data_IF_858112599175
#
_entry.id   IF_858112599175
#
_cell.length_a   1.000
_cell.length_b   1.000
_cell.length_c   1.000
_cell.angle_alpha   90.00
_cell.angle_beta   90.00
_cell.angle_gamma   90.00
#
_symmetry.space_group_name_H-M   'P 1'
#
loop_
_entity.id
_entity.type
_entity.pdbx_description
1 polymer ?
#
# COMPACT_ATOMS: atom_id res chain seq x y z
N UNK A 1 -12.55 7.09 9.73
CA UNK A 1 -11.89 5.82 10.29
C UNK A 1 -10.46 6.20 10.23
N UNK A 2 -9.56 5.48 10.96
CA UNK A 2 -7.93 5.40 10.78
C UNK A 2 -7.63 4.68 9.57
N UNK A 3 -6.69 5.38 8.48
CA UNK A 3 -6.10 4.51 7.66
C UNK A 3 -4.43 4.54 7.99
N UNK A 4 -4.18 3.23 7.95
CA UNK A 4 -2.61 3.56 7.80
C UNK A 4 -1.91 3.11 6.80
N UNK A 5 -1.03 3.49 6.32
CA UNK A 5 -0.27 3.25 4.99
C UNK A 5 0.99 3.08 4.87
N UNK A 6 1.34 1.95 4.81
CA UNK A 6 2.65 1.20 4.78
C UNK A 6 3.65 1.38 3.19
N UNK A 7 4.61 1.96 3.20
CA UNK A 7 5.87 2.03 2.58
C UNK A 7 7.17 1.31 2.71
N UNK A 8 7.27 -0.24 1.76
CA UNK A 8 8.58 -0.55 2.29
C UNK A 8 9.78 0.25 1.00
N UNK A 9 10.81 0.61 1.46
CA UNK A 9 12.22 1.16 0.84
C UNK A 9 12.96 0.17 1.16
N UNK A 10 14.32 0.44 0.05
CA UNK A 10 15.42 -0.12 -0.24
C UNK A 10 16.19 0.74 -1.10
N UNK A 11 17.23 1.76 -0.96
CA UNK A 11 17.77 2.02 -1.74
C UNK A 11 16.93 2.89 -2.99
N UNK A 12 15.64 3.30 -2.37
CA UNK A 12 14.99 4.04 -2.91
C UNK A 12 14.77 5.94 -3.24
N UNK A 13 16.65 6.83 -3.09
CA UNK A 13 16.09 8.05 -3.02
C UNK A 13 15.51 8.37 -4.32
N UNK A 14 15.52 7.85 -5.27
CA UNK A 14 15.11 8.77 -6.62
C UNK A 14 13.76 8.56 -6.72
N UNK A 15 12.92 7.85 -6.13
CA UNK A 15 11.38 7.78 -6.47
C UNK A 15 10.73 7.94 -5.18
N UNK A 16 11.07 7.74 -3.56
CA UNK A 16 10.44 7.83 -2.51
C UNK A 16 9.88 9.11 -2.39
N UNK A 17 10.77 10.63 -2.85
CA UNK A 17 9.79 11.76 -3.05
C UNK A 17 8.38 11.97 -3.19
N UNK A 18 8.36 11.18 -4.81
CA UNK A 18 7.08 11.32 -5.27
C UNK A 18 5.86 10.24 -4.61
N UNK A 19 6.27 9.28 -4.24
CA UNK A 19 5.23 8.65 -2.79
C UNK A 19 5.05 9.16 -1.72
N UNK A 20 6.11 10.15 -1.10
CA UNK A 20 6.02 11.14 -0.05
C UNK A 20 5.19 12.17 -0.32
N UNK A 21 5.19 12.92 -1.35
CA UNK A 21 4.63 14.09 -2.06
C UNK A 21 3.05 13.31 -2.03
N UNK A 22 2.92 12.44 -2.77
CA UNK A 22 1.48 12.04 -3.06
C UNK A 22 0.62 12.04 -1.51
N UNK A 23 1.54 11.38 -0.51
CA UNK A 23 0.40 10.69 0.51
C UNK A 23 0.60 12.09 1.58
N UNK A 24 1.48 13.20 1.00
CA UNK A 24 1.27 14.79 1.69
C UNK A 24 -0.34 15.17 1.66
N UNK A 25 -0.18 14.87 0.38
CA UNK A 25 -0.98 15.51 -0.49
C UNK A 25 -2.49 15.30 -0.56
N UNK A 26 -3.06 14.34 0.26
CA UNK A 26 -4.11 13.85 0.08
C UNK A 26 -4.78 14.52 1.07
N UNK A 27 -6.12 14.61 0.98
CA UNK A 27 -7.35 15.57 1.73
C UNK A 27 -7.71 15.00 2.70
N UNK A 28 -7.71 13.77 2.93
CA UNK A 28 -8.22 12.76 4.26
C UNK A 28 -6.87 13.18 5.22
N UNK A 29 -6.94 13.30 6.28
CA UNK A 29 -6.22 13.98 7.27
C UNK A 29 -5.83 12.86 8.12
N UNK A 30 -7.23 11.82 8.89
CA UNK A 30 -7.09 11.08 9.42
C UNK A 30 -6.17 9.58 9.08
N UNK A 31 -4.63 9.85 8.64
CA UNK A 31 -3.89 8.90 8.33
C UNK A 31 -2.59 8.86 9.33
N UNK A 32 -2.33 7.54 9.47
CA UNK A 32 -0.78 7.32 9.80
C UNK A 32 0.19 6.92 8.65
N UNK A 33 0.92 7.33 8.38
CA UNK A 33 1.71 7.09 7.51
C UNK A 33 3.50 6.25 8.10
N UNK A 34 3.48 4.95 7.87
CA UNK A 34 4.94 4.32 7.81
C UNK A 34 5.61 3.93 7.14
N UNK A 35 6.99 4.18 7.25
CA UNK A 35 8.08 3.68 6.38
C UNK A 35 9.12 2.60 6.59
N UNK A 36 9.14 1.75 6.38
CA UNK A 36 10.01 0.53 6.70
C UNK A 36 11.32 0.47 6.08
N UNK A 37 12.53 1.00 6.09
CA UNK A 37 13.60 0.97 5.33
C UNK A 37 14.37 -0.26 5.82
N UNK A 38 15.16 -0.80 4.81
CA UNK A 38 15.74 -2.25 4.60
C UNK A 38 16.98 -1.59 4.85
N UNK A 39 18.06 -0.73 5.54
CA UNK A 39 19.32 -0.10 5.78
C UNK A 39 19.52 0.38 4.51
N UNK A 40 19.38 0.72 3.96
CA UNK A 40 19.32 1.91 2.51
C UNK A 40 20.78 2.30 3.00
N UNK A 41 21.70 2.46 1.58
CA UNK A 41 22.95 2.85 1.97
C UNK A 41 23.24 4.57 0.83
N UNK A 42 22.05 4.75 0.26
CA UNK A 42 21.77 5.80 -0.36
C UNK A 42 21.05 7.07 0.40
N UNK A 43 20.64 8.23 0.10
CA UNK A 43 20.10 9.22 0.24
C UNK A 43 18.67 8.91 0.97
N UNK A 44 17.92 7.39 0.81
CA UNK A 44 16.68 6.89 1.30
C UNK A 44 16.64 7.71 2.77
N UNK A 45 17.20 7.27 3.70
CA UNK A 45 17.20 7.65 4.93
C UNK A 45 17.27 9.03 4.81
N UNK A 46 17.66 9.77 4.62
CA UNK A 46 17.93 11.76 4.68
C UNK A 46 16.50 12.17 4.29
N UNK A 47 16.40 11.78 2.89
CA UNK A 47 14.86 12.19 2.62
C UNK A 47 13.66 12.01 3.57
N UNK A 48 13.36 10.67 4.48
CA UNK A 48 12.62 10.42 5.31
C UNK A 48 12.56 11.17 6.38
N UNK A 49 14.17 11.56 6.87
CA UNK A 49 13.95 12.37 7.70
C UNK A 49 13.62 14.27 7.64
N UNK A 50 14.07 14.45 6.75
CA UNK A 50 13.35 15.98 5.70
C UNK A 50 12.18 15.77 5.60
N UNK A 51 11.16 14.54 5.24
CA UNK A 51 10.35 15.07 5.02
C UNK A 51 8.87 15.02 6.37
N UNK A 52 9.50 14.27 7.43
CA UNK A 52 8.90 13.35 8.93
C UNK A 52 8.28 14.57 9.85
N UNK A 53 8.97 16.00 9.60
CA UNK A 53 8.46 16.97 10.39
C UNK A 53 7.15 17.84 9.37
N UNK A 54 6.75 17.47 8.00
CA UNK A 54 6.23 17.76 7.65
C UNK A 54 4.70 17.10 7.76
N UNK A 55 4.50 15.86 8.49
CA UNK A 55 3.25 15.14 8.83
C UNK A 55 3.25 15.11 10.01
N UNK A 56 3.49 16.12 11.19
CA UNK A 56 3.42 16.74 12.12
C UNK A 56 2.94 15.08 12.98
N UNK A 57 3.95 14.74 13.22
CA UNK A 57 3.53 13.10 14.01
C UNK A 57 3.06 12.05 13.37
N UNK A 58 2.47 12.58 11.82
CA UNK A 58 1.86 11.28 11.76
C UNK A 58 2.78 10.80 10.76
N UNK A 59 3.70 10.70 10.36
CA UNK A 59 5.04 9.78 10.29
C UNK A 59 5.62 8.70 10.89
N UNK A 60 5.87 7.53 11.11
CA UNK A 60 6.78 6.84 11.74
C UNK A 60 7.13 6.26 10.68
N UNK A 61 9.04 5.58 10.99
CA UNK A 61 9.89 5.33 10.36
C UNK A 61 10.58 4.31 11.22
N UNK A 62 11.08 3.08 10.36
CA UNK A 62 12.40 2.14 11.46
C UNK A 62 13.28 2.03 10.09
N UNK A 63 14.22 1.84 10.27
CA UNK A 63 15.70 1.58 9.42
C UNK A 63 16.42 0.48 10.17
N UNK A 64 15.98 -0.80 9.63
CA UNK A 64 16.62 -2.05 9.90
C UNK A 64 16.60 -3.05 8.73
N UNK A 65 17.55 -4.27 9.02
CA UNK A 65 17.92 -5.72 8.10
C UNK A 65 16.52 -5.69 8.19
N UNK A 66 16.07 -6.52 6.78
CA UNK A 66 14.63 -7.37 6.40
C UNK A 66 15.29 -8.26 5.82
N UNK A 67 14.60 -9.52 5.74
CA UNK A 67 14.33 -10.72 5.12
C UNK A 67 13.63 -10.68 3.66
N UNK A 68 13.90 -9.61 3.46
CA UNK A 68 13.13 -9.47 1.91
C UNK A 68 11.83 -8.92 1.73
N UNK A 69 10.89 -8.21 0.63
CA UNK A 69 10.20 -7.09 0.95
C UNK A 69 9.14 -7.64 1.96
N UNK A 70 8.51 -8.63 1.54
CA UNK A 70 6.91 -9.14 2.71
C UNK A 70 7.68 -9.40 3.87
N UNK A 71 8.87 -9.03 4.48
CA UNK A 71 9.13 -9.34 6.13
C UNK A 71 8.93 -7.85 6.23
N UNK A 72 9.46 -6.65 5.62
CA UNK A 72 9.71 -5.03 5.26
C UNK A 72 7.90 -4.66 5.66
N UNK A 73 6.97 -5.09 4.56
CA UNK A 73 5.63 -5.09 4.94
C UNK A 73 5.02 -6.10 5.75
N UNK A 74 5.35 -6.83 6.72
CA UNK A 74 4.94 -7.45 7.30
C UNK A 74 5.26 -6.13 8.65
N UNK A 75 6.43 -5.45 8.76
CA UNK A 75 6.75 -4.74 10.15
C UNK A 75 5.98 -3.85 10.02
N UNK A 76 5.73 -3.24 9.25
CA UNK A 76 4.86 -1.83 9.26
C UNK A 76 3.59 -2.15 9.23
N UNK A 77 3.04 -3.38 8.72
CA UNK A 77 1.75 -3.55 8.66
C UNK A 77 1.29 -3.85 10.52
N UNK A 78 2.27 -4.66 10.99
CA UNK A 78 2.30 -4.71 12.84
C UNK A 78 2.86 -3.07 13.43
N UNK A 79 3.14 -2.38 13.10
CA UNK A 79 3.55 -1.21 13.41
C UNK A 79 2.41 -0.05 13.40
N UNK A 80 1.34 -0.75 12.20
CA UNK A 80 -0.01 0.30 12.11
C UNK A 80 -0.92 0.13 13.55
N UNK A 81 -1.83 1.37 13.53
CA UNK A 81 -2.83 1.43 14.55
C UNK A 81 -3.60 1.81 14.05
N UNK A 82 -4.14 2.36 12.92
CA UNK A 82 -4.97 2.46 12.17
C UNK A 82 -6.10 0.89 11.88
N UNK A 83 -7.53 1.40 11.53
CA UNK A 83 -8.43 0.64 11.23
C UNK A 83 -8.37 -0.18 10.22
N UNK A 84 -7.69 0.87 8.80
CA UNK A 84 -7.71 0.07 7.54
C UNK A 84 -6.29 0.43 7.30
N UNK A 85 -5.22 -0.65 6.49
CA UNK A 85 -4.30 -0.76 5.95
C UNK A 85 -4.38 -0.84 4.48
N UNK A 86 -3.60 -0.21 4.31
CA UNK A 86 -3.02 -0.01 2.32
C UNK A 86 -1.49 -0.02 2.32
N UNK A 87 -0.99 -0.98 1.02
CA UNK A 87 0.34 -0.44 0.87
C UNK A 87 0.60 0.27 -0.10
N UNK A 88 1.25 1.10 -0.04
CA UNK A 88 2.07 1.89 -1.41
C UNK A 88 3.76 1.63 -1.85
N UNK A 89 4.05 1.82 -2.71
CA UNK A 89 5.76 0.58 -2.78
C UNK A 89 6.46 2.96 -3.16
N UNK A 90 7.54 2.42 -2.84
CA UNK A 90 8.70 3.76 -2.36
C UNK A 90 8.67 4.07 -4.13
N UNK A 91 8.27 3.51 -5.31
CA UNK A 91 8.21 3.89 -6.10
C UNK A 91 7.02 4.25 -7.02
N UNK A 92 5.75 4.09 -5.94
CA UNK A 92 4.19 4.49 -7.15
C UNK A 92 3.87 5.63 -5.92
N UNK A 93 2.92 6.12 -6.78
CA UNK A 93 2.51 7.39 -6.26
C UNK A 93 0.86 7.33 -6.28
N UNK A 94 -0.12 8.00 -5.07
CA UNK A 94 -1.42 8.83 -5.44
C UNK A 94 -1.98 10.01 -6.90
N UNK A 95 -2.37 9.11 -8.26
CA UNK A 95 -2.25 10.02 -9.08
C UNK A 95 -3.13 11.24 -8.66
N UNK A 96 -4.35 11.29 -7.46
CA UNK A 96 -4.95 11.97 -7.24
C UNK A 96 -5.29 12.60 -5.86
N UNK A 97 -5.29 13.65 -5.29
CA UNK A 97 -5.54 13.85 -3.62
C UNK A 97 -6.15 13.66 -2.81
N UNK A 98 -7.67 13.31 -3.60
CA UNK A 98 -8.47 12.19 -3.21
C UNK A 98 -8.73 10.99 -3.12
N UNK A 99 -8.11 10.30 -3.26
CA UNK A 99 -7.87 8.65 -3.75
C UNK A 99 -7.63 8.85 -1.84
N UNK A 100 -7.33 8.54 -0.81
CA UNK A 100 -8.09 8.10 0.77
C UNK A 100 -9.36 8.49 1.03
N UNK A 101 -9.50 9.72 0.92
CA UNK A 101 -11.04 10.48 1.04
C UNK A 101 -12.28 9.04 0.84
N UNK A 102 -11.89 8.58 -0.40
CA UNK A 102 -13.37 7.88 -1.31
C UNK A 102 -12.46 6.20 -0.98
N UNK A 103 -11.63 5.87 -0.30
CA UNK A 103 -10.73 4.88 0.23
C UNK A 103 -12.08 4.45 1.70
N UNK A 104 -11.92 5.78 2.46
CA UNK A 104 -12.50 5.95 4.07
C UNK A 104 -14.26 5.76 4.03
N UNK A 105 -14.95 7.04 3.01
CA UNK A 105 -15.86 6.97 2.64
C UNK A 105 -16.28 5.23 2.15
N UNK A 106 -15.97 4.54 0.99
CA UNK A 106 -16.29 3.39 1.11
C UNK A 106 -16.52 2.61 2.06
N UNK A 107 -15.51 2.30 2.93
CA UNK A 107 -15.37 1.50 4.25
C UNK A 107 -16.49 2.31 5.47
N UNK A 108 -16.77 3.37 5.44
CA UNK A 108 -17.36 3.80 6.17
C UNK A 108 -19.07 3.75 6.01
N UNK A 109 -19.42 3.28 4.82
CA UNK A 109 -20.51 2.65 4.13
C UNK A 109 -20.96 1.49 4.21
N UNK A 110 -20.29 0.74 5.26
CA UNK A 110 -20.55 -0.34 6.48
C UNK A 110 -20.71 -1.85 5.21
N UNK A 111 -20.83 -1.84 4.14
CA UNK A 111 -20.81 -2.86 3.28
C UNK A 111 -19.29 -3.52 3.01
N UNK A 112 -18.18 -3.12 2.86
CA UNK A 112 -17.09 -3.01 2.49
C UNK A 112 -15.99 -3.27 3.22
N UNK A 113 -15.46 -5.03 2.90
CA UNK A 113 -14.51 -5.32 4.30
C UNK A 113 -12.88 -5.53 3.12
N UNK A 114 -13.01 -5.14 1.70
CA UNK A 114 -11.53 -4.53 1.21
C UNK A 114 -11.73 -4.01 -0.04
N UNK A 115 -10.68 -3.28 -0.63
CA UNK A 115 -10.98 -1.92 -1.66
C UNK A 115 -9.88 -2.36 -2.56
N UNK A 116 -10.08 -1.82 -4.20
CA UNK A 116 -9.05 -2.47 -4.97
C UNK A 116 -8.93 -1.21 -6.01
N UNK A 117 -8.37 -0.89 -7.02
CA UNK A 117 -8.28 0.03 -7.61
C UNK A 117 -7.60 -0.32 -8.74
N UNK A 118 -7.45 0.42 -10.15
CA UNK A 118 -6.28 0.57 -10.99
C UNK A 118 -4.75 1.06 -10.99
N UNK A 119 -4.33 0.93 -11.69
CA UNK A 119 -2.84 1.21 -11.71
C UNK A 119 -2.67 1.79 -13.27
N UNK A 120 -2.02 2.96 -13.78
CA UNK A 120 -1.25 3.59 -14.20
C UNK A 120 0.39 3.45 -14.21
N UNK A 121 0.91 2.80 -15.19
CA UNK A 121 2.12 3.09 -15.45
C UNK A 121 2.99 4.02 -16.27
N UNK A 122 3.63 4.63 -15.81
CA UNK A 122 3.65 6.05 -16.76
C UNK A 122 5.76 5.74 -16.66
N UNK A 123 5.30 7.37 -17.50
CA UNK A 123 7.05 7.28 -17.92
C UNK A 123 7.73 7.75 -16.83
N UNK A 124 9.12 7.51 -16.43
CA UNK A 124 9.87 8.09 -15.36
C UNK A 124 10.05 9.58 -15.68
N UNK A 125 10.72 9.69 -17.13
CA UNK A 125 10.94 10.83 -17.76
C UNK A 125 9.80 12.15 -17.83
N UNK A 126 8.86 11.16 -17.72
CA UNK A 126 7.42 12.51 -17.75
C UNK A 126 5.93 11.72 -17.07
N UNK A 127 5.90 12.04 -15.81
CA UNK A 127 4.88 10.96 -15.50
C UNK A 127 3.32 11.56 -15.79
N UNK A 128 3.28 12.47 -16.33
CA UNK A 128 2.06 12.52 -16.82
C UNK A 128 1.51 11.73 -18.11
N UNK A 129 2.58 10.91 -18.80
CA UNK A 129 2.36 10.02 -19.42
C UNK A 129 1.94 8.65 -19.44
N UNK A 130 1.31 8.27 -19.70
CA UNK A 130 0.70 7.10 -19.41
C UNK A 130 1.15 5.84 -20.29
N UNK A 131 2.18 4.84 -20.10
CA UNK A 131 2.71 4.15 -20.67
C UNK A 131 1.67 2.38 -20.78
N UNK A 132 1.44 2.46 -19.75
CA UNK A 132 0.72 0.88 -19.58
C UNK A 132 -0.78 1.38 -18.46
N UNK A 133 -1.68 1.04 -19.03
CA UNK A 133 -3.13 0.79 -17.52
C UNK A 133 -3.54 -0.41 -17.38
N UNK A 134 -3.60 -0.79 -16.03
CA UNK A 134 -3.60 -2.22 -15.40
C UNK A 134 -5.22 -1.96 -15.20
N UNK A 135 -6.16 -2.32 -15.22
CA UNK A 135 -7.70 -2.29 -14.63
C UNK A 135 -7.86 -3.72 -14.12
N UNK A 136 -8.42 -3.05 -12.86
CA UNK A 136 -9.04 -4.46 -11.92
C UNK A 136 -10.38 -4.55 -12.15
N UNK A 137 -11.13 -3.38 -12.76
CA UNK A 137 -12.72 -3.23 -12.52
C UNK A 137 -13.90 -4.72 -12.89
N UNK A 138 -12.84 -5.55 -13.47
CA UNK A 138 -13.79 -6.85 -14.60
C UNK A 138 -13.35 -8.00 -13.23
N UNK A 139 -12.08 -7.72 -11.91
CA UNK A 139 -11.99 -8.99 -10.81
C UNK A 139 -13.30 -9.16 -10.42
N UNK A 140 -13.50 -10.73 -10.54
CA UNK A 140 -13.96 -11.17 -9.62
C UNK A 140 -13.13 -12.74 -8.76
N UNK A 141 -12.96 -13.00 -7.43
CA UNK A 141 -12.07 -14.00 -7.18
C UNK A 141 -12.23 -15.04 -7.67
N UNK A 142 -13.13 -15.73 -8.73
CA UNK A 142 -12.64 -16.63 -9.46
C UNK A 142 -11.83 -16.72 -10.62
N UNK A 143 -10.99 -15.46 -11.06
CA UNK A 143 -10.63 -14.84 -11.59
C UNK A 143 -9.25 -15.83 -11.43
N UNK A 144 -8.93 -15.62 -9.89
CA UNK A 144 -7.29 -16.17 -9.58
C UNK A 144 -6.82 -17.54 -10.14
N UNK A 145 -7.98 -18.38 -10.24
CA UNK A 145 -7.85 -19.61 -11.34
C UNK A 145 -6.74 -19.23 -12.45
N UNK A 146 -6.99 -18.39 -12.92
CA UNK A 146 -5.90 -17.75 -14.61
C UNK A 146 -4.79 -16.95 -14.31
N UNK A 147 -4.49 -16.69 -13.23
CA UNK A 147 -3.60 -15.71 -12.80
C UNK A 147 -3.87 -14.32 -12.46
N UNK A 148 -5.25 -13.95 -12.93
CA UNK A 148 -5.64 -12.32 -12.77
C UNK A 148 -5.87 -11.88 -11.30
N UNK A 149 -5.25 -10.74 -10.70
CA UNK A 149 -5.17 -10.42 -9.54
C UNK A 149 -5.56 -8.92 -9.48
N UNK A 150 -6.43 -8.43 -8.55
CA UNK A 150 -6.02 -6.85 -8.16
C UNK A 150 -4.89 -6.24 -8.55
N UNK A 151 -4.22 -4.88 -8.95
CA UNK A 151 -3.12 -4.31 -8.51
C UNK A 151 -3.13 -4.20 -6.85
N UNK A 152 -2.03 -4.84 -6.34
CA UNK A 152 -1.76 -5.11 -4.69
C UNK A 152 -1.43 -3.82 -4.68
N UNK A 153 -0.67 -2.54 -5.10
CA UNK A 153 -0.76 -1.20 -4.39
C UNK A 153 -1.80 -0.49 -3.99
N UNK A 154 -3.30 -0.94 -5.21
CA UNK A 154 -4.12 -0.27 -4.54
C UNK A 154 -5.29 -1.30 -3.87
N UNK A 155 -4.54 -2.06 -3.13
CA UNK A 155 -5.20 -3.09 -1.97
C UNK A 155 -5.62 -2.52 -0.62
N UNK A 156 -7.11 -2.04 -0.22
CA UNK A 156 -6.94 -1.91 1.30
C UNK A 156 -8.09 -2.45 1.94
N UNK A 157 -7.70 -2.83 3.37
CA UNK A 157 -8.60 -3.88 3.69
C UNK A 157 -8.37 -3.64 5.35
N UNK A 158 -9.85 -4.09 6.24
CA UNK A 158 -9.05 -3.96 7.69
C UNK A 158 -8.31 -4.49 8.32
N UNK A 159 -7.26 -3.78 9.23
CA UNK A 159 -5.94 -4.59 9.57
C UNK A 159 -6.23 -5.49 10.71
N UNK A 160 -7.69 -6.08 11.03
CA UNK A 160 -8.13 -6.46 11.84
C UNK A 160 -7.96 -8.26 11.04
N UNK A 161 -7.89 -7.86 9.50
CA UNK A 161 -7.75 -9.27 9.13
C UNK A 161 -6.69 -9.61 8.54
N UNK A 162 -5.60 -9.22 8.55
CA UNK A 162 -4.13 -9.88 9.40
C UNK A 162 -3.96 -10.15 10.15
N UNK A 163 -4.35 -10.11 11.68
CA UNK A 163 -4.16 -10.72 12.77
C UNK A 163 -5.31 -12.17 12.54
N UNK A 164 -6.36 -11.91 11.79
CA UNK A 164 -7.54 -13.17 11.80
C UNK A 164 -6.88 -14.11 11.18
N UNK A 165 -6.39 -13.77 9.46
CA UNK A 165 -6.07 -14.61 8.42
C UNK A 165 -4.22 -14.92 8.52
N UNK A 166 -3.67 -14.25 8.85
CA UNK A 166 -2.57 -14.22 8.86
C UNK A 166 -1.93 -12.82 8.09
N UNK A 167 -0.30 -12.09 7.88
CA UNK A 167 -0.03 -11.68 7.53
C UNK A 167 0.84 -12.42 5.97
N UNK A 168 1.84 -11.76 5.18
CA UNK A 168 2.27 -12.04 3.93
C UNK A 168 3.04 -13.25 4.23
N UNK A 169 3.18 -13.62 3.84
CA UNK A 169 4.27 -15.63 3.91
C UNK A 169 5.58 -15.00 3.18
N UNK A 170 6.65 -14.64 4.14
CA UNK A 170 7.84 -14.61 4.02
C UNK A 170 8.74 -15.66 3.07
N UNK A 171 8.07 -17.13 3.08
CA UNK A 171 8.94 -18.09 2.47
C UNK A 171 8.82 -17.96 0.85
N UNK A 172 7.85 -16.86 0.15
CA UNK A 172 7.70 -16.55 -0.93
C UNK A 172 8.76 -15.82 -1.24
N UNK A 173 9.51 -15.82 -2.67
CA UNK A 173 9.82 -14.54 -2.61
C UNK A 173 9.54 -13.57 -4.03
N UNK A 174 8.65 -14.77 -4.44
CA UNK A 174 7.57 -13.58 -5.10
C UNK A 174 6.33 -14.20 -5.49
N UNK A 175 5.31 -12.96 -5.55
CA UNK A 175 3.80 -13.64 -5.45
C UNK A 175 3.17 -13.90 -4.07
N UNK A 176 3.95 -13.39 -2.74
CA UNK A 176 3.69 -13.55 -1.55
C UNK A 176 1.80 -12.23 -1.45
N UNK A 177 1.88 -11.44 -2.69
CA UNK A 177 0.70 -10.38 -2.11
C UNK A 177 -0.20 -11.30 -3.28
N UNK A 178 0.12 -12.47 -4.49
CA UNK A 178 -0.81 -12.82 -4.87
C UNK A 178 -1.40 -14.06 -3.80
N UNK A 179 -0.79 -14.71 -2.78
CA UNK A 179 -1.25 -15.27 -2.05
C UNK A 179 -2.09 -14.76 -1.13
N UNK A 180 -1.77 -13.84 -0.56
CA UNK A 180 -2.60 -13.17 0.61
C UNK A 180 -3.89 -12.64 -0.08
N UNK A 181 -4.00 -11.95 -1.47
CA UNK A 181 -5.16 -11.84 -1.88
C UNK A 181 -6.08 -12.89 -2.68
N UNK A 182 -5.37 -13.96 -2.74
CA UNK A 182 -6.24 -15.35 -2.93
C UNK A 182 -6.81 -15.83 -1.53
N UNK A 183 -6.07 -15.42 -0.51
CA UNK A 183 -6.56 -15.66 0.96
C UNK A 183 -7.75 -15.40 1.33
N UNK A 184 -7.44 -13.66 1.35
CA UNK A 184 -8.59 -12.69 1.78
C UNK A 184 -9.95 -12.66 0.74
N UNK A 185 -9.88 -12.88 -0.16
CA UNK A 185 -10.91 -12.47 -1.45
C UNK A 185 -11.58 -14.09 -1.97
N UNK A 186 -10.76 -15.01 -1.41
CA UNK A 186 -11.12 -16.26 -2.33
C UNK A 186 -11.52 -17.21 -1.40
N UNK A 187 -10.73 -17.11 -0.23
CA UNK A 187 -10.86 -18.30 0.73
C UNK A 187 -11.34 -17.87 1.79
N UNK A 188 -11.80 -16.71 2.40
CA UNK A 188 -12.03 -16.11 3.66
C UNK A 188 -13.04 -15.01 2.78
N UNK A 189 -13.46 -14.67 1.50
CA UNK A 189 -14.73 -14.39 0.86
C UNK A 189 -14.81 -12.73 1.51
N UNK A 190 -13.63 -11.81 1.65
CA UNK A 190 -13.73 -11.05 2.09
C UNK A 190 -14.74 -9.72 1.10
N UNK A 191 -15.72 -9.05 1.27
CA UNK A 191 -16.93 -8.42 0.59
C UNK A 191 -15.70 -7.12 0.27
N UNK A 192 -15.41 -7.74 -1.47
CA UNK A 192 -14.47 -6.10 -1.87
C UNK A 192 -15.22 -5.64 -2.88
N UNK A 193 -14.99 -4.01 -2.64
CA UNK A 193 -15.14 -2.76 -3.49
C UNK A 193 -14.05 -2.49 -4.89
N UNK A 194 -14.62 -2.24 -5.81
CA UNK A 194 -13.56 -1.20 -7.16
C UNK A 194 -13.58 -0.52 -6.91
N UNK A 195 -13.14 0.51 -6.96
CA UNK A 195 -12.76 2.09 -6.36
C UNK A 195 -12.82 2.75 -7.67
#
# INVERSE_FOLDING_TARGET
MKISLVTVTFNSAKTLCDTIHSVLSQSYTNIEYIIVDGLSNDETVTLIKEYEPLFQGRLKWISEKDKGLYDAMNKGIRMSTGDIVGIINSDDFYHRGDVLEKVAESFEAGETEAIYGDVRFVNPDNLDRTVRYYSSKRFVPSLFRFGFMPAHPTFFTYRKYFDQFGYYKTNYKIAADYELLVRFLYVHRLKSKYL
#
